data_IF_472795266016
#
_entry.id   IF_472795266016
#
_cell.length_a   1.000
_cell.length_b   1.000
_cell.length_c   1.000
_cell.angle_alpha   90.00
_cell.angle_beta   90.00
_cell.angle_gamma   90.00
#
_symmetry.space_group_name_H-M   'P 1'
#
loop_
_entity.id
_entity.type
_entity.pdbx_description
1 polymer ?
#
# COMPACT_ATOMS: atom_id res chain seq x y z
N UNK A 1 25.03 48.39 -7.28
CA UNK A 1 24.57 48.65 -5.71
C UNK A 1 23.22 47.64 -5.59
N UNK A 2 22.70 48.01 -6.55
CA UNK A 2 21.12 47.70 -6.28
C UNK A 2 21.62 45.80 -6.49
N UNK A 3 22.00 45.06 -7.39
CA UNK A 3 22.20 43.99 -8.12
C UNK A 3 22.80 42.85 -7.15
N UNK A 4 23.72 43.77 -6.22
CA UNK A 4 24.10 42.73 -4.92
C UNK A 4 23.63 42.91 -4.33
N UNK A 5 22.79 43.86 -4.21
CA UNK A 5 22.00 43.79 -3.14
C UNK A 5 20.54 43.23 -2.78
N UNK A 6 20.00 42.64 -3.85
CA UNK A 6 19.14 41.91 -4.48
C UNK A 6 19.93 40.21 -4.02
N UNK A 7 20.63 40.10 -4.75
CA UNK A 7 21.26 38.73 -4.61
C UNK A 7 22.09 38.31 -2.81
N UNK A 8 22.25 39.44 -2.46
CA UNK A 8 22.66 39.14 -0.79
C UNK A 8 21.37 38.64 -0.43
N UNK A 9 20.33 39.44 -0.65
CA UNK A 9 19.08 39.30 0.22
C UNK A 9 18.75 37.97 -0.31
N UNK A 10 18.65 37.50 -1.74
CA UNK A 10 18.06 36.20 -1.93
C UNK A 10 18.87 35.02 -1.58
N UNK A 11 20.68 35.18 -1.15
CA UNK A 11 20.89 34.18 -0.69
C UNK A 11 20.72 34.30 0.63
N UNK A 12 20.27 35.01 1.59
CA UNK A 12 20.12 35.26 2.65
C UNK A 12 18.43 34.31 3.16
N UNK A 13 17.64 34.70 2.00
CA UNK A 13 16.45 34.04 1.77
C UNK A 13 16.33 32.12 1.83
N UNK A 14 17.04 31.84 1.12
CA UNK A 14 17.43 30.78 0.69
C UNK A 14 18.10 29.59 1.72
N UNK A 15 19.01 30.10 2.24
CA UNK A 15 19.67 30.11 3.38
C UNK A 15 18.89 29.89 4.56
N UNK A 16 18.01 30.53 5.31
CA UNK A 16 16.57 30.74 6.21
C UNK A 16 16.11 29.61 5.56
N UNK A 17 15.18 29.29 4.21
CA UNK A 17 14.70 28.45 3.65
C UNK A 17 14.77 27.23 3.91
N UNK A 18 16.53 26.65 3.46
CA UNK A 18 17.10 25.58 4.04
C UNK A 18 17.29 25.07 5.19
N UNK A 19 17.72 26.45 6.27
CA UNK A 19 17.52 25.72 7.42
C UNK A 19 16.03 25.42 8.49
N UNK A 20 15.30 26.21 7.88
CA UNK A 20 13.79 25.89 8.22
C UNK A 20 13.09 24.95 7.79
N UNK A 21 13.45 24.60 6.16
CA UNK A 21 12.92 23.17 6.34
C UNK A 21 14.29 22.04 7.16
N UNK A 22 15.49 21.88 7.59
CA UNK A 22 15.80 21.33 8.12
C UNK A 22 15.35 20.97 9.43
N UNK A 23 15.05 22.11 9.85
CA UNK A 23 14.18 21.90 11.40
C UNK A 23 12.78 21.44 11.84
N UNK A 24 11.94 21.90 10.37
CA UNK A 24 10.67 21.92 10.50
C UNK A 24 10.37 20.08 9.83
N UNK A 25 11.76 19.70 9.42
CA UNK A 25 11.53 18.04 8.72
C UNK A 25 11.07 16.98 10.32
N UNK A 26 9.56 16.09 10.35
CA UNK A 26 9.20 15.54 10.99
C UNK A 26 10.75 14.31 11.36
N UNK A 27 11.02 14.25 12.66
CA UNK A 27 11.82 13.31 12.63
C UNK A 27 11.46 11.79 13.37
N UNK A 28 10.07 12.44 14.22
CA UNK A 28 9.08 10.91 14.60
C UNK A 28 8.02 10.19 13.75
N UNK A 29 8.30 9.05 13.58
CA UNK A 29 7.63 8.42 12.91
C UNK A 29 6.25 8.37 13.29
N UNK A 30 4.66 7.56 12.72
CA UNK A 30 3.65 7.78 13.65
C UNK A 30 3.50 5.98 13.63
N UNK A 31 4.84 5.52 13.11
CA UNK A 31 4.85 3.71 13.38
C UNK A 31 5.59 3.18 14.24
N UNK A 32 6.32 4.49 14.80
CA UNK A 32 7.19 4.33 16.23
C UNK A 32 6.52 4.57 17.37
N UNK A 33 5.53 5.07 17.09
CA UNK A 33 4.18 5.63 18.47
C UNK A 33 3.42 4.83 18.62
N UNK A 34 3.11 3.69 17.66
CA UNK A 34 2.15 2.88 17.53
C UNK A 34 2.67 1.78 18.19
N UNK A 35 1.80 0.27 18.57
CA UNK A 35 1.72 -0.61 19.50
C UNK A 35 2.84 -1.84 18.18
N UNK A 36 3.25 -2.19 18.52
CA UNK A 36 3.94 -3.00 17.48
C UNK A 36 3.28 -4.43 17.28
N UNK A 37 3.30 -5.04 16.31
CA UNK A 37 2.60 -5.75 16.15
C UNK A 37 2.90 -7.08 15.31
N UNK A 38 2.74 -8.06 15.13
CA UNK A 38 3.59 -8.95 13.64
C UNK A 38 2.76 -9.58 13.30
N UNK A 39 2.36 -9.71 11.84
CA UNK A 39 1.51 -9.95 10.58
C UNK A 39 1.27 -11.98 10.74
N UNK A 40 2.15 -12.52 11.21
CA UNK A 40 2.03 -13.60 11.45
C UNK A 40 1.47 -14.02 12.66
N UNK A 41 1.10 -13.54 13.94
CA UNK A 41 0.08 -13.67 14.88
C UNK A 41 -1.56 -12.58 14.41
N UNK A 42 -1.33 -11.85 13.84
CA UNK A 42 -2.49 -11.38 13.17
C UNK A 42 -3.37 -11.44 12.51
N UNK A 43 -2.59 -12.62 11.56
CA UNK A 43 -3.48 -13.45 10.71
C UNK A 43 -3.63 -14.49 10.98
N UNK A 44 -4.65 -15.20 10.85
CA UNK A 44 -5.21 -16.64 11.38
C UNK A 44 -4.97 -17.54 10.55
N UNK A 45 -3.94 -18.42 10.94
CA UNK A 45 -3.68 -20.03 10.17
C UNK A 45 -5.12 -20.50 9.94
N UNK A 46 -6.14 -20.50 10.51
CA UNK A 46 -7.57 -21.10 9.97
C UNK A 46 -8.46 -20.35 10.08
N UNK A 47 -9.43 -20.37 8.92
CA UNK A 47 -10.76 -19.65 9.29
C UNK A 47 -11.66 -20.37 8.43
N UNK A 48 -13.04 -20.46 8.97
CA UNK A 48 -13.88 -21.42 8.57
C UNK A 48 -13.82 -23.08 8.15
N UNK A 49 -13.60 -23.03 6.91
CA UNK A 49 -12.74 -24.17 6.11
C UNK A 49 -11.54 -23.98 5.30
N UNK A 50 -11.05 -22.98 5.35
CA UNK A 50 -9.74 -22.96 5.28
C UNK A 50 -8.97 -23.04 5.61
N UNK A 51 -7.52 -23.40 5.43
CA UNK A 51 -6.44 -24.04 6.34
C UNK A 51 -5.22 -23.36 5.73
N UNK A 52 -3.44 -22.94 6.39
CA UNK A 52 -2.91 -23.05 5.67
C UNK A 52 -2.24 -24.14 4.87
N UNK A 53 -1.83 -24.07 3.95
CA UNK A 53 -1.22 -25.37 2.99
C UNK A 53 0.36 -24.97 3.63
N UNK A 54 0.61 -25.99 4.34
CA UNK A 54 2.25 -26.03 4.96
C UNK A 54 3.61 -26.43 3.74
N UNK A 55 2.88 -27.51 2.65
CA UNK A 55 3.34 -28.00 1.88
C UNK A 55 3.58 -26.86 0.40
N UNK A 56 3.16 -26.05 0.39
CA UNK A 56 3.38 -24.63 -0.36
C UNK A 56 3.92 -23.31 -0.02
N UNK A 57 4.34 -23.49 1.51
CA UNK A 57 4.91 -22.50 2.10
C UNK A 57 6.68 -22.58 1.46
N UNK A 58 7.06 -23.70 1.18
CA UNK A 58 8.64 -23.53 0.46
C UNK A 58 8.83 -22.99 -0.76
N UNK A 59 7.34 -21.41 -1.11
CA UNK A 59 8.13 -21.34 -2.67
C UNK A 59 9.69 -20.63 -2.56
N UNK A 60 10.38 -21.29 -3.61
CA UNK A 60 11.85 -20.81 -3.76
C UNK A 60 11.63 -19.43 -4.54
N UNK A 61 11.45 -18.26 -3.67
CA UNK A 61 11.65 -16.86 -3.68
C UNK A 61 13.50 -16.40 -4.17
N UNK A 62 13.05 -15.92 -5.12
CA UNK A 62 14.47 -15.43 -5.61
C UNK A 62 15.18 -14.64 -4.71
N UNK A 63 16.40 -15.23 -4.14
CA UNK A 63 17.37 -14.41 -3.20
C UNK A 63 17.48 -13.00 -3.25
N UNK A 64 17.49 -12.55 -4.53
CA UNK A 64 17.88 -11.34 -4.90
C UNK A 64 16.17 -10.57 -4.53
N UNK A 65 15.47 -11.03 -5.31
CA UNK A 65 14.13 -10.14 -5.09
C UNK A 65 13.35 -10.20 -3.51
N UNK A 66 13.94 -11.19 -2.40
CA UNK A 66 13.46 -10.87 -0.90
C UNK A 66 14.33 -10.10 -0.79
N UNK A 67 15.93 -10.45 -0.94
CA UNK A 67 16.47 -9.08 -0.36
C UNK A 67 16.01 -7.70 -0.55
N UNK A 68 15.62 -7.15 -2.15
CA UNK A 68 15.08 -5.97 -2.14
C UNK A 68 13.94 -5.96 -0.97
N UNK A 69 13.17 -6.74 -1.29
CA UNK A 69 11.76 -6.74 -0.60
C UNK A 69 11.86 -6.33 1.02
N UNK A 70 12.78 -6.66 1.74
CA UNK A 70 13.20 -6.77 3.28
C UNK A 70 13.39 -5.42 2.90
N UNK A 71 14.04 -4.83 1.83
CA UNK A 71 14.15 -3.39 2.22
C UNK A 71 13.48 -2.37 2.58
N UNK A 72 12.52 -2.94 1.45
CA UNK A 72 11.31 -1.62 1.00
C UNK A 72 10.17 -1.88 2.39
N UNK A 73 9.81 -3.40 2.54
CA UNK A 73 9.12 -3.68 3.73
C UNK A 73 9.37 -4.00 5.24
N UNK A 74 8.73 -3.70 6.27
CA UNK A 74 9.47 -4.40 7.34
C UNK A 74 8.97 -5.72 7.82
N UNK A 75 7.71 -6.09 7.22
CA UNK A 75 7.08 -7.14 7.30
C UNK A 75 6.30 -7.90 6.15
N UNK A 76 6.88 -8.78 5.89
CA UNK A 76 6.40 -9.65 4.50
C UNK A 76 5.39 -10.90 5.16
N UNK A 77 3.94 -11.05 4.94
CA UNK A 77 3.12 -12.17 5.22
C UNK A 77 3.17 -12.90 3.20
N UNK A 78 3.15 -14.01 3.42
CA UNK A 78 2.99 -15.04 2.29
C UNK A 78 2.23 -16.41 2.51
N UNK A 79 1.23 -16.60 2.60
CA UNK A 79 0.42 -17.48 2.72
C UNK A 79 -0.90 -18.48 1.54
N UNK A 80 -0.77 -19.32 1.25
CA UNK A 80 -1.51 -20.35 0.59
C UNK A 80 -2.54 -20.82 1.81
N UNK A 81 -3.59 -20.44 1.48
CA UNK A 81 -5.11 -21.31 2.15
C UNK A 81 -5.39 -22.58 1.06
N UNK A 82 -5.98 -23.58 1.52
CA UNK A 82 -6.31 -24.48 1.19
C UNK A 82 -7.67 -24.95 1.74
N UNK A 83 -9.15 -25.04 0.82
CA UNK A 83 -10.14 -25.40 1.70
C UNK A 83 -10.61 -26.70 1.18
N UNK A 84 -10.56 -27.36 2.91
CA UNK A 84 -10.21 -28.54 3.35
C UNK A 84 -11.53 -29.30 2.80
N UNK A 85 -12.43 -28.52 2.11
CA UNK A 85 -13.51 -29.27 1.49
C UNK A 85 -13.67 -29.33 -0.18
N UNK A 86 -13.34 -28.28 -0.90
CA UNK A 86 -13.45 -28.39 -2.00
C UNK A 86 -11.68 -28.54 -2.73
N UNK A 87 -10.75 -28.37 -1.80
CA UNK A 87 -9.34 -28.40 -2.53
C UNK A 87 -9.03 -26.96 -3.08
N UNK A 88 -10.04 -26.03 -3.00
CA UNK A 88 -9.89 -24.86 -3.66
C UNK A 88 -8.53 -23.96 -2.97
N UNK A 89 -7.30 -23.60 -3.91
CA UNK A 89 -6.47 -22.58 -3.13
C UNK A 89 -6.42 -21.22 -3.62
N UNK A 90 -5.83 -20.25 -2.37
CA UNK A 90 -5.83 -18.82 -2.54
C UNK A 90 -4.85 -18.41 -2.08
N UNK A 91 -3.93 -17.89 -2.34
CA UNK A 91 -2.61 -16.85 -1.80
C UNK A 91 -3.58 -15.62 -1.46
N UNK A 92 -2.51 -15.19 -0.25
CA UNK A 92 -2.76 -14.42 0.90
C UNK A 92 -1.16 -13.87 0.54
N UNK A 93 -1.06 -12.18 0.19
CA UNK A 93 0.78 -11.27 0.46
C UNK A 93 0.07 -10.35 0.92
N UNK A 94 0.85 -10.01 2.04
CA UNK A 94 0.82 -8.96 2.83
C UNK A 94 1.88 -7.95 2.48
N UNK A 95 2.19 -7.07 2.13
CA UNK A 95 3.55 -6.57 2.49
C UNK A 95 2.91 -5.17 3.34
N UNK A 96 3.61 -4.75 4.60
CA UNK A 96 3.80 -3.90 5.61
C UNK A 96 5.09 -2.96 5.46
N UNK A 97 5.07 -1.85 5.13
CA UNK A 97 6.07 -0.86 5.47
C UNK A 97 5.75 0.38 6.80
N UNK A 98 6.77 0.29 7.54
CA UNK A 98 6.08 0.84 9.21
C UNK A 98 6.88 2.65 8.80
N UNK A 99 7.44 2.68 7.68
CA UNK A 99 8.03 4.10 6.93
C UNK A 99 7.84 4.12 5.88
N UNK A 100 6.96 5.68 5.74
CA UNK A 100 6.70 5.49 4.00
C UNK A 100 7.75 6.85 3.88
N UNK A 101 8.96 6.27 3.15
CA UNK A 101 10.30 7.41 2.66
C UNK A 101 9.59 7.31 1.04
N UNK A 102 10.16 8.52 0.47
CA UNK A 102 9.80 8.57 -1.03
C UNK A 102 10.52 7.36 -2.01
N UNK A 103 11.43 6.89 -1.58
CA UNK A 103 12.14 5.74 -2.11
C UNK A 103 11.08 4.62 -1.71
N UNK A 104 10.48 4.34 -1.16
CA UNK A 104 9.39 3.13 -0.72
C UNK A 104 7.93 3.47 -1.63
N UNK A 105 7.86 3.62 -2.63
CA UNK A 105 6.83 3.51 -3.95
C UNK A 105 6.00 2.40 -3.50
N UNK A 106 4.41 2.75 -2.89
CA UNK A 106 3.53 1.41 -3.34
C UNK A 106 4.49 0.37 -4.28
N UNK A 107 4.34 -0.67 -4.20
CA UNK A 107 4.36 -1.54 -5.43
C UNK A 107 3.28 -1.96 -5.70
N UNK A 108 2.04 -1.49 -6.56
CA UNK A 108 0.62 -2.21 -6.93
C UNK A 108 1.03 -3.44 -8.13
N UNK A 109 0.05 -4.20 -8.37
CA UNK A 109 -0.12 -5.46 -9.06
C UNK A 109 -0.09 -4.99 -10.52
N UNK A 110 -0.77 -3.80 -11.17
CA UNK A 110 -0.96 -3.04 -11.71
C UNK A 110 0.38 -3.02 -12.81
N UNK A 111 1.38 -2.51 -11.95
CA UNK A 111 2.78 -1.88 -12.35
C UNK A 111 3.95 -3.52 -12.34
N UNK A 112 4.00 -4.24 -11.27
CA UNK A 112 4.22 -5.64 -11.03
C UNK A 112 4.08 -6.54 -11.70
N UNK A 113 2.98 -6.81 -12.44
CA UNK A 113 2.64 -8.02 -12.72
C UNK A 113 2.76 -7.84 -14.71
N UNK A 114 2.74 -6.81 -14.97
CA UNK A 114 3.65 -6.61 -16.41
C UNK A 114 5.34 -6.20 -16.17
N UNK A 115 5.58 -6.30 -15.38
CA UNK A 115 6.76 -5.68 -15.18
C UNK A 115 7.58 -7.70 -15.09
N UNK A 116 6.44 -8.63 -14.56
CA UNK A 116 6.98 -9.97 -14.73
C UNK A 116 6.88 -10.68 -15.64
N UNK A 117 6.07 -9.63 -17.06
CA UNK A 117 5.77 -10.51 -18.09
C UNK A 117 4.08 -11.06 -18.17
N UNK A 118 3.15 -10.65 -17.15
CA UNK A 118 2.02 -11.19 -17.07
C UNK A 118 1.09 -9.97 -18.03
N UNK A 119 0.06 -10.11 -18.56
CA UNK A 119 -0.87 -9.67 -19.73
C UNK A 119 -1.84 -9.23 -18.77
N UNK A 120 -2.47 -7.89 -18.79
CA UNK A 120 -3.33 -7.86 -17.77
C UNK A 120 -4.87 -7.64 -18.83
N UNK A 121 -5.58 -8.70 -18.69
CA UNK A 121 -6.65 -8.81 -19.45
C UNK A 121 -8.06 -7.75 -18.74
N UNK A 122 -8.17 -7.81 -17.90
CA UNK A 122 -9.36 -6.75 -17.04
C UNK A 122 -8.82 -6.35 -15.55
N UNK A 123 -9.40 -5.19 -15.44
CA UNK A 123 -9.37 -4.11 -14.25
C UNK A 123 -10.22 -3.72 -14.10
N UNK A 124 -11.02 -4.04 -12.60
CA UNK A 124 -12.40 -3.45 -12.23
C UNK A 124 -12.04 -2.69 -11.23
N UNK A 125 -12.93 -2.31 -10.54
CA UNK A 125 -13.51 -2.02 -8.82
C UNK A 125 -14.34 -2.85 -8.71
N UNK A 126 -14.00 -2.86 -7.43
CA UNK A 126 -15.56 -3.95 -6.39
C UNK A 126 -15.10 -3.35 -5.55
N UNK A 127 -16.76 -3.72 -4.47
CA UNK A 127 -16.66 -3.40 -2.83
C UNK A 127 -16.50 -5.18 -2.06
N UNK A 128 -15.73 -4.99 -1.10
CA UNK A 128 -15.74 -6.61 -0.37
C UNK A 128 -15.63 -6.19 1.22
N UNK A 129 -16.77 -6.99 1.60
CA UNK A 129 -16.48 -6.95 3.33
C UNK A 129 -18.31 -7.24 3.56
N UNK A 130 -18.32 -7.41 5.12
CA UNK A 130 -19.71 -7.32 5.65
C UNK A 130 -20.94 -6.34 5.50
N UNK A 131 -22.14 -5.92 5.44
CA UNK A 131 -22.67 -4.57 4.81
C UNK A 131 -22.33 -3.05 5.20
N UNK A 132 -21.74 -3.11 6.41
CA UNK A 132 -21.43 -2.05 7.12
C UNK A 132 -20.10 -1.78 7.26
N UNK A 133 -18.67 -2.71 6.92
CA UNK A 133 -17.56 -2.67 6.98
C UNK A 133 -17.01 -3.21 5.06
N UNK A 134 -17.70 -2.37 4.33
CA UNK A 134 -17.21 -2.97 3.20
C UNK A 134 -16.46 -1.85 2.71
N UNK A 135 -15.59 -2.41 1.72
CA UNK A 135 -14.40 -1.10 1.43
C UNK A 135 -13.63 -1.50 -0.10
N UNK A 136 -13.68 -0.29 -0.60
CA UNK A 136 -13.31 -0.56 -2.14
C UNK A 136 -11.26 -1.45 -2.33
N UNK A 137 -12.01 -1.97 -3.54
CA UNK A 137 -10.55 -3.14 -4.06
C UNK A 137 -10.64 -3.02 -5.22
N UNK A 138 -9.27 -2.79 -5.75
CA UNK A 138 -9.06 -3.33 -7.86
C UNK A 138 -9.43 -4.81 -7.32
N UNK A 139 -9.67 -5.72 -8.66
CA UNK A 139 -9.83 -6.51 -9.45
C UNK A 139 -8.69 -6.32 -10.63
N UNK A 140 -8.07 -7.52 -10.45
CA UNK A 140 -7.12 -7.66 -12.47
C UNK A 140 -7.43 -9.19 -12.56
N UNK A 141 -7.76 -9.26 -13.98
CA UNK A 141 -7.49 -10.94 -14.44
C UNK A 141 -6.48 -10.54 -15.14
N UNK A 142 -5.05 -10.98 -15.24
CA UNK A 142 -3.97 -11.72 -15.59
C UNK A 142 -3.61 -12.72 -16.12
N UNK A 143 -2.78 -12.72 -17.26
CA UNK A 143 -2.29 -14.20 -17.86
C UNK A 143 -0.84 -14.13 -18.17
N UNK A 144 -0.17 -15.01 -18.20
CA UNK A 144 0.68 -15.34 -18.50
C UNK A 144 1.31 -16.63 -19.77
N UNK A 145 1.49 -16.77 -20.21
CA UNK A 145 1.15 -17.73 -21.34
C UNK A 145 0.02 -18.35 -21.04
N UNK A 146 -0.36 -19.41 -20.62
CA UNK A 146 -1.37 -20.74 -20.45
C UNK A 146 -2.05 -20.39 -18.79
N UNK A 147 -1.23 -20.18 -17.74
CA UNK A 147 -1.38 -19.71 -16.39
C UNK A 147 -2.23 -18.21 -16.42
N UNK A 148 -3.75 -18.25 -15.85
CA UNK A 148 -4.50 -16.72 -15.83
C UNK A 148 -4.26 -17.22 -14.27
N UNK A 149 -3.91 -15.79 -13.71
CA UNK A 149 -3.59 -15.34 -12.34
C UNK A 149 -5.00 -13.83 -12.19
N UNK A 150 -6.32 -14.42 -11.71
CA UNK A 150 -6.83 -13.30 -11.23
C UNK A 150 -6.65 -12.66 -9.56
N UNK A 151 -6.56 -11.71 -9.41
CA UNK A 151 -5.81 -11.15 -8.01
C UNK A 151 -7.08 -9.75 -7.86
N UNK A 152 -7.07 -9.91 -5.84
CA UNK A 152 -7.98 -8.89 -5.83
C UNK A 152 -6.73 -7.81 -4.95
N UNK A 153 -6.70 -6.83 -4.65
CA UNK A 153 -6.03 -6.11 -4.07
C UNK A 153 -6.57 -4.74 -3.32
N UNK A 154 -5.97 -4.23 -2.30
CA UNK A 154 -6.35 -2.93 -1.46
C UNK A 154 -4.98 -2.06 -0.87
N UNK A 155 -4.84 -0.92 -0.55
CA UNK A 155 -4.22 -0.79 -0.18
C UNK A 155 -4.39 0.26 1.00
N UNK A 156 -3.75 -0.60 2.43
CA UNK A 156 -4.01 0.79 3.87
C UNK A 156 -3.45 1.57 3.86
N UNK A 157 -3.78 2.65 4.62
CA UNK A 157 -2.67 3.86 4.85
C UNK A 157 -3.66 4.34 6.39
N UNK A 158 -2.66 3.93 7.49
CA UNK A 158 -3.46 4.26 8.95
C UNK A 158 -4.54 3.56 8.72
N UNK A 159 -5.72 3.97 9.22
CA UNK A 159 -7.03 3.39 9.22
C UNK A 159 -8.20 3.36 8.37
N UNK A 160 -7.71 4.12 6.76
CA UNK A 160 -8.12 4.06 5.45
C UNK A 160 -7.45 3.00 4.32
N UNK A 161 -8.57 2.37 4.12
CA UNK A 161 -8.90 1.57 2.60
C UNK A 161 -8.20 2.68 1.50
N UNK A 162 -7.47 2.82 0.49
CA UNK A 162 -7.10 3.79 -0.29
C UNK A 162 -6.92 2.60 -1.45
N UNK A 163 -7.64 3.47 -2.96
CA UNK A 163 -7.45 2.99 -4.05
C UNK A 163 -6.47 3.54 -4.80
N UNK A 164 -5.50 2.83 -5.20
CA UNK A 164 -4.28 3.29 -6.10
C UNK A 164 -5.08 4.05 -7.60
N UNK A 165 -5.53 5.28 -7.86
CA UNK A 165 -5.45 5.27 -9.04
C UNK A 165 -6.33 7.05 -9.09
N UNK A 166 -6.62 7.34 -9.91
CA UNK A 166 -6.98 8.75 -9.87
C UNK A 166 -8.71 9.35 -9.23
N UNK A 167 -8.99 8.51 -8.18
CA UNK A 167 -9.40 8.58 -6.97
C UNK A 167 -8.72 9.67 -5.71
N UNK A 168 -7.35 9.93 -5.89
CA UNK A 168 -6.67 10.61 -4.72
C UNK A 168 -7.43 11.91 -4.17
N UNK A 169 -7.94 12.38 -5.96
CA UNK A 169 -7.97 14.16 -5.87
C UNK A 169 -9.87 14.14 -4.82
N UNK A 170 -10.63 13.17 -5.13
CA UNK A 170 -11.82 13.28 -4.38
C UNK A 170 -11.89 12.89 -3.43
N UNK A 171 -11.08 11.96 -2.44
CA UNK A 171 -11.07 11.53 -0.90
C UNK A 171 -10.73 12.89 -0.46
N UNK A 172 -9.94 13.46 -0.62
CA UNK A 172 -9.34 14.79 -0.37
C UNK A 172 -9.68 16.33 -0.11
N UNK A 173 -10.79 16.11 -1.12
CA UNK A 173 -11.93 17.28 -1.12
C UNK A 173 -13.16 17.14 -0.48
N UNK A 174 -13.58 15.81 -0.28
CA UNK A 174 -14.58 15.07 0.70
C UNK A 174 -14.31 16.16 2.52
N UNK A 175 -13.25 16.52 3.08
CA UNK A 175 -13.05 17.00 3.98
C UNK A 175 -13.82 18.20 4.06
N UNK A 176 -14.96 18.57 3.69
CA UNK A 176 -15.72 19.88 4.39
C UNK A 176 -15.95 19.83 6.11
N UNK A 177 -14.94 20.64 6.27
CA UNK A 177 -15.37 20.96 7.67
C UNK A 177 -16.61 21.26 8.38
N UNK A 178 -17.67 20.63 9.28
CA UNK A 178 -18.62 20.44 9.82
C UNK A 178 -19.23 21.70 10.63
N UNK A 179 -18.68 22.79 9.90
CA UNK A 179 -19.45 24.07 10.57
C UNK A 179 -19.71 25.13 9.36
N UNK A 180 -20.34 24.49 8.28
CA UNK A 180 -21.45 25.31 7.88
C UNK A 180 -22.50 24.82 6.98
N UNK A 181 -23.47 24.06 7.92
CA UNK A 181 -24.74 23.58 7.63
C UNK A 181 -25.89 24.59 7.62
N UNK A 182 -25.50 25.76 7.44
CA UNK A 182 -26.61 27.01 6.68
C UNK A 182 -26.57 27.56 5.47
N UNK A 183 -26.32 26.82 3.79
CA UNK A 183 -26.81 27.83 2.89
C UNK A 183 -26.07 26.74 1.84
N UNK A 184 -26.96 25.69 1.46
CA UNK A 184 -27.20 25.05 -0.16
C UNK A 184 -28.40 24.78 -0.22
N UNK A 185 -29.46 25.44 -0.20
CA UNK A 185 -30.51 25.10 -1.07
C UNK A 185 -30.94 25.47 -2.28
#
# INVERSE_FOLDING_TARGET
HRATFSAAAMCVLMLSAAGASAVLKPTAFLADQLPKFLLEEQIPRAFGTWRVDERTSARVINPQAETLLNKLYSQLLSRTYVDTRTGERIMLSIAYGANQSDAMQVHIPDVCYPAQGFEVLDSSYAQIGAQRNQFPVKRLITRMGNRSEPLTYWTTVGNAVVVTGTRRKAASARRCPRRRRRRCR
#
